data_IF_489120920691
#
_entry.id   IF_489120920691
#
_cell.length_a   1.000
_cell.length_b   1.000
_cell.length_c   1.000
_cell.angle_alpha   90.00
_cell.angle_beta   90.00
_cell.angle_gamma   90.00
#
_symmetry.space_group_name_H-M   'P 1'
#
loop_
_entity.id
_entity.type
_entity.pdbx_description
1 polymer ?
#
# COMPACT_ATOMS: atom_id res chain seq x y z
N UNK A 1 -25.03 44.17 73.07
CA UNK A 1 -25.42 42.97 72.06
C UNK A 1 -25.45 42.34 71.36
N UNK A 2 -24.81 41.20 70.88
CA UNK A 2 -24.17 40.72 69.61
C UNK A 2 -24.79 40.83 68.20
N UNK A 3 -23.55 41.27 67.48
CA UNK A 3 -23.72 41.68 66.24
C UNK A 3 -23.29 39.79 65.10
N UNK A 4 -24.65 39.74 64.97
CA UNK A 4 -24.69 38.20 63.66
C UNK A 4 -23.93 38.39 62.70
N UNK A 5 -22.72 38.12 62.45
CA UNK A 5 -22.03 38.24 61.34
C UNK A 5 -22.26 36.80 60.00
N UNK A 6 -23.50 37.13 59.44
CA UNK A 6 -23.41 35.91 58.58
C UNK A 6 -22.60 35.87 57.41
N UNK A 7 -21.70 34.83 57.58
CA UNK A 7 -20.96 34.57 56.27
C UNK A 7 -21.33 33.83 55.34
N UNK A 8 -21.79 34.40 53.93
CA UNK A 8 -21.89 33.65 53.17
C UNK A 8 -21.12 33.04 52.54
N UNK A 9 -20.88 31.39 52.87
CA UNK A 9 -20.19 31.34 52.00
C UNK A 9 -20.52 30.59 50.28
N UNK A 10 -20.11 31.84 49.61
CA UNK A 10 -20.06 30.85 48.47
C UNK A 10 -18.97 30.24 47.69
N UNK A 11 -20.27 28.82 47.70
CA UNK A 11 -20.04 27.66 46.96
C UNK A 11 -19.39 27.84 45.59
N UNK A 12 -17.83 28.06 45.26
CA UNK A 12 -17.31 27.78 43.61
C UNK A 12 -17.87 26.43 42.99
N UNK A 13 -19.17 26.30 42.57
CA UNK A 13 -19.32 25.07 41.45
C UNK A 13 -18.13 25.26 40.56
N UNK A 14 -16.99 24.50 40.34
CA UNK A 14 -16.28 24.81 39.34
C UNK A 14 -16.61 23.32 38.08
N UNK A 15 -17.46 24.13 37.43
CA UNK A 15 -17.86 22.84 36.30
C UNK A 15 -16.71 21.81 36.34
N UNK A 16 -16.24 20.69 36.55
CA UNK A 16 -14.91 19.82 35.85
C UNK A 16 -14.88 20.24 35.03
N UNK A 17 -13.71 20.30 34.29
CA UNK A 17 -13.11 20.25 32.89
C UNK A 17 -13.70 18.70 32.80
N UNK A 18 -14.11 18.04 32.35
CA UNK A 18 -14.73 17.25 31.01
C UNK A 18 -14.19 17.51 29.63
N UNK A 19 -13.67 18.08 29.54
CA UNK A 19 -12.93 18.05 27.92
C UNK A 19 -11.79 17.41 27.95
N UNK A 20 -12.28 16.80 26.33
CA UNK A 20 -11.56 16.01 25.25
C UNK A 20 -9.91 16.89 25.63
N UNK A 21 -8.79 15.87 26.05
CA UNK A 21 -7.62 16.03 26.46
C UNK A 21 -6.95 16.80 24.81
N UNK A 22 -6.01 17.56 24.26
CA UNK A 22 -5.67 17.48 23.15
C UNK A 22 -4.21 16.88 23.40
N UNK A 23 -3.86 15.54 22.41
CA UNK A 23 -2.37 15.19 22.68
C UNK A 23 -2.00 14.63 21.52
N UNK A 24 -0.88 14.21 21.53
CA UNK A 24 -0.07 13.91 20.28
C UNK A 24 1.19 13.11 20.54
N UNK A 25 1.30 12.35 19.73
CA UNK A 25 2.49 11.10 19.66
C UNK A 25 2.76 10.70 18.59
N UNK A 26 4.36 10.18 18.65
CA UNK A 26 5.06 10.16 17.49
C UNK A 26 4.58 8.54 16.69
N UNK A 27 4.22 8.65 15.32
CA UNK A 27 3.98 7.60 14.21
C UNK A 27 5.46 7.42 13.39
N UNK A 28 5.44 5.96 13.64
CA UNK A 28 6.57 5.18 12.76
C UNK A 28 6.01 4.81 11.40
N UNK A 29 6.92 4.21 10.79
CA UNK A 29 6.18 3.15 9.67
C UNK A 29 7.36 2.27 9.12
N UNK A 30 7.06 1.29 9.14
CA UNK A 30 8.14 0.31 8.19
C UNK A 30 7.69 -0.85 7.29
N UNK A 31 8.39 -1.59 6.43
CA UNK A 31 8.13 -2.73 6.19
C UNK A 31 8.45 -3.86 7.27
N UNK A 32 8.23 -5.22 6.18
CA UNK A 32 8.89 -6.51 7.25
C UNK A 32 9.73 -6.89 6.71
N UNK A 33 10.83 -7.65 7.39
CA UNK A 33 11.96 -8.53 6.34
C UNK A 33 11.26 -9.60 6.29
N UNK A 34 11.59 -9.56 4.55
CA UNK A 34 11.12 -10.38 3.92
C UNK A 34 11.94 -11.59 3.63
N UNK A 35 11.26 -13.05 4.46
CA UNK A 35 11.80 -14.01 4.26
C UNK A 35 11.60 -14.34 2.82
N UNK A 36 12.96 -14.49 1.84
CA UNK A 36 13.10 -15.04 0.39
C UNK A 36 13.16 -16.58 0.06
N UNK A 37 12.77 -16.59 -0.74
CA UNK A 37 11.94 -16.16 -1.71
C UNK A 37 10.80 -16.43 -1.37
N UNK A 38 9.84 -15.22 -1.97
CA UNK A 38 8.74 -15.17 -1.53
C UNK A 38 7.81 -16.47 -2.93
N UNK A 39 6.68 -16.80 -2.37
CA UNK A 39 5.94 -17.67 -3.26
C UNK A 39 4.91 -17.29 -3.70
N UNK A 40 5.30 -16.78 -5.15
CA UNK A 40 3.58 -16.25 -6.31
C UNK A 40 2.68 -17.61 -6.68
N UNK A 41 1.95 -16.89 -7.46
CA UNK A 41 0.82 -17.98 -7.87
C UNK A 41 1.65 -19.04 -8.67
N UNK A 42 1.22 -20.16 -8.43
CA UNK A 42 1.57 -21.40 -9.15
C UNK A 42 3.14 -21.59 -8.99
N UNK A 43 3.58 -21.99 -7.55
CA UNK A 43 4.84 -22.11 -7.12
C UNK A 43 5.79 -21.22 -7.42
N UNK A 44 5.71 -20.13 -7.96
CA UNK A 44 6.94 -19.01 -9.07
C UNK A 44 7.61 -18.48 -7.74
N UNK A 45 8.93 -18.84 -7.69
CA UNK A 45 9.89 -18.37 -6.73
C UNK A 45 10.02 -16.68 -7.33
N UNK A 46 9.83 -15.37 -6.46
CA UNK A 46 9.93 -14.09 -6.37
C UNK A 46 11.23 -14.15 -5.69
N UNK A 47 11.91 -13.07 -5.83
CA UNK A 47 13.06 -11.88 -5.34
C UNK A 47 12.32 -10.65 -5.60
N UNK A 48 12.51 -9.70 -4.18
CA UNK A 48 12.18 -8.35 -4.67
C UNK A 48 13.55 -7.73 -4.58
N UNK A 49 13.42 -7.24 -5.23
CA UNK A 49 14.39 -6.21 -4.90
C UNK A 49 14.23 -4.39 -4.42
N UNK A 50 13.12 -4.15 -5.24
CA UNK A 50 12.42 -2.83 -4.13
C UNK A 50 10.76 -2.81 -4.29
N UNK A 51 10.60 -2.20 -3.09
CA UNK A 51 9.11 -2.15 -2.87
C UNK A 51 9.06 -1.01 -2.01
N UNK A 52 8.42 -0.11 -2.75
CA UNK A 52 7.87 1.13 -2.16
C UNK A 52 6.76 1.60 -2.43
N UNK A 53 5.63 1.98 -1.42
CA UNK A 53 4.53 2.45 -0.46
C UNK A 53 4.38 3.70 -0.44
N UNK A 54 3.79 4.60 -1.38
CA UNK A 54 3.11 5.76 -1.21
C UNK A 54 1.99 6.05 -0.08
N UNK A 55 1.98 6.31 1.38
CA UNK A 55 1.45 5.85 2.40
C UNK A 55 0.83 7.65 2.93
N UNK A 56 -0.51 7.70 3.69
CA UNK A 56 -1.03 8.40 4.37
C UNK A 56 -1.90 9.56 3.39
N UNK A 57 -2.57 10.06 4.24
CA UNK A 57 -2.71 10.53 5.09
C UNK A 57 -2.83 9.42 6.00
N UNK A 58 -3.15 9.32 7.35
CA UNK A 58 -3.92 8.32 8.22
C UNK A 58 -4.71 8.99 9.38
N UNK A 59 -5.85 8.35 9.32
CA UNK A 59 -6.56 8.93 10.57
C UNK A 59 -7.24 7.67 11.75
N UNK A 60 -7.28 8.02 12.71
CA UNK A 60 -8.09 7.24 13.50
C UNK A 60 -9.19 7.51 14.23
N UNK A 61 -10.40 6.52 13.99
CA UNK A 61 -11.54 6.56 14.16
C UNK A 61 -12.27 6.09 15.28
N UNK A 62 -13.06 6.99 16.21
CA UNK A 62 -14.00 6.04 17.29
C UNK A 62 -14.88 5.32 16.98
N UNK A 63 -15.94 5.87 15.69
CA UNK A 63 -16.47 4.65 14.97
C UNK A 63 -16.01 2.79 15.03
N UNK A 64 -16.26 1.88 15.25
CA UNK A 64 -15.94 0.76 15.14
C UNK A 64 -15.60 0.23 13.54
N UNK A 65 -16.77 0.85 13.09
CA UNK A 65 -16.68 1.16 10.76
C UNK A 65 -16.35 2.42 10.97
N UNK A 66 -15.45 2.81 9.42
CA UNK A 66 -14.54 3.63 9.24
C UNK A 66 -15.84 4.33 8.41
N UNK A 67 -16.49 4.88 8.58
CA UNK A 67 -17.85 5.64 8.03
C UNK A 67 -17.28 6.51 7.20
N UNK A 68 -18.14 6.87 6.08
CA UNK A 68 -17.32 7.64 4.96
C UNK A 68 -16.57 8.67 5.32
N UNK A 69 -17.22 9.51 6.90
CA UNK A 69 -15.62 10.58 6.85
C UNK A 69 -15.13 10.46 8.11
N UNK A 70 -14.99 9.30 9.09
CA UNK A 70 -14.60 9.63 9.68
C UNK A 70 -15.24 10.50 10.98
N UNK A 71 -16.31 11.16 10.86
CA UNK A 71 -16.65 12.22 11.64
C UNK A 71 -16.24 12.76 12.89
N UNK A 72 -15.30 11.70 13.09
CA UNK A 72 -15.01 11.87 14.71
C UNK A 72 -13.74 11.39 14.97
N UNK A 73 -13.00 11.47 13.73
CA UNK A 73 -11.10 10.96 13.94
C UNK A 73 -10.94 11.84 15.35
N UNK A 74 -10.32 10.75 15.91
CA UNK A 74 -9.56 11.10 17.45
C UNK A 74 -8.44 11.22 16.89
N UNK A 75 -7.63 10.83 16.05
CA UNK A 75 -6.35 10.88 15.84
C UNK A 75 -5.87 11.23 14.58
N UNK A 76 -5.18 12.73 13.88
CA UNK A 76 -4.85 12.21 11.87
C UNK A 76 -3.47 12.76 11.88
N UNK A 77 -3.12 11.87 11.07
CA UNK A 77 -1.97 12.90 10.35
C UNK A 77 -1.80 12.74 8.69
N UNK A 78 -1.84 14.09 8.68
CA UNK A 78 -1.97 14.56 7.56
C UNK A 78 -1.43 14.40 6.17
N UNK A 79 0.16 13.97 6.38
CA UNK A 79 1.65 14.32 5.89
C UNK A 79 0.98 12.92 4.76
N UNK A 80 2.41 12.94 3.62
CA UNK A 80 2.52 11.32 2.81
C UNK A 80 4.10 11.63 3.00
N UNK A 81 4.41 9.51 3.10
CA UNK A 81 5.62 9.69 3.14
C UNK A 81 5.56 7.97 1.91
N UNK A 82 6.91 8.11 1.54
CA UNK A 82 7.12 7.45 0.84
C UNK A 82 7.93 6.47 2.07
N UNK A 83 7.52 4.82 1.63
CA UNK A 83 7.83 3.57 2.99
C UNK A 83 8.58 2.64 1.91
N UNK A 84 9.62 2.28 2.08
CA UNK A 84 10.46 1.22 1.64
C UNK A 84 10.04 -0.22 2.38
N UNK A 85 9.15 -1.03 1.74
CA UNK A 85 8.25 -2.19 2.63
C UNK A 85 9.11 -3.38 2.52
N UNK A 86 10.71 -3.36 2.23
CA UNK A 86 11.58 -4.58 2.50
C UNK A 86 12.37 -4.31 3.49
N UNK A 87 12.30 -3.10 3.83
CA UNK A 87 12.87 -3.10 5.38
C UNK A 87 12.02 -2.93 6.88
N UNK A 88 12.82 -3.67 7.63
CA UNK A 88 12.00 -3.74 8.94
C UNK A 88 12.51 -2.65 9.86
N UNK A 89 13.38 -2.09 9.70
CA UNK A 89 14.39 -0.62 10.72
C UNK A 89 12.92 0.05 10.55
N UNK A 90 12.46 0.58 11.36
CA UNK A 90 11.54 1.87 11.37
C UNK A 90 11.65 3.00 11.35
N UNK A 91 10.82 4.22 10.70
CA UNK A 91 10.92 5.36 10.83
C UNK A 91 10.54 6.54 11.06
N UNK A 92 10.70 7.62 12.11
CA UNK A 92 9.43 8.27 12.12
C UNK A 92 9.43 9.20 10.81
N UNK A 93 8.33 9.47 10.73
CA UNK A 93 7.77 9.96 9.51
C UNK A 93 6.93 11.50 10.42
N UNK A 94 6.31 11.93 11.49
CA UNK A 94 5.92 12.66 12.17
C UNK A 94 4.79 12.41 13.22
N UNK A 95 4.14 13.09 13.57
CA UNK A 95 2.69 12.52 15.19
C UNK A 95 1.68 12.63 14.59
N UNK A 96 0.94 12.08 15.13
CA UNK A 96 -0.75 12.26 15.18
C UNK A 96 -1.24 12.78 16.27
N UNK A 97 -1.78 13.78 15.73
CA UNK A 97 -2.10 14.79 16.65
C UNK A 97 -3.84 14.91 16.55
N UNK A 98 -4.44 14.82 17.96
CA UNK A 98 -5.80 14.51 17.99
C UNK A 98 -5.70 14.83 19.92
N UNK A 99 -7.21 13.98 20.31
CA UNK A 99 -7.64 13.81 21.40
C UNK A 99 -7.89 12.52 22.21
N UNK A 100 -7.67 12.43 23.30
CA UNK A 100 -7.55 11.79 24.28
C UNK A 100 -9.20 10.77 23.84
N UNK A 101 -9.15 9.27 23.93
CA UNK A 101 -10.54 8.52 23.67
C UNK A 101 -10.25 7.28 23.08
N UNK A 102 -11.42 6.60 23.26
CA UNK A 102 -11.41 5.06 22.31
C UNK A 102 -11.04 5.72 20.97
N UNK A 103 -10.11 5.00 20.24
CA UNK A 103 -10.20 4.74 18.68
C UNK A 103 -10.35 2.92 18.62
N UNK A 104 -11.15 2.69 17.56
CA UNK A 104 -11.83 1.20 17.26
C UNK A 104 -12.25 1.20 15.46
N UNK A 105 -11.28 1.81 14.57
CA UNK A 105 -11.22 1.40 13.41
C UNK A 105 -9.94 2.77 12.63
N UNK A 106 -9.48 2.47 11.56
CA UNK A 106 -8.65 3.57 10.89
C UNK A 106 -8.84 3.85 9.34
N UNK A 107 -8.33 4.82 8.67
CA UNK A 107 -8.61 4.99 7.22
C UNK A 107 -6.95 5.40 6.82
N UNK A 108 -6.94 5.15 5.53
CA UNK A 108 -5.09 6.21 4.82
C UNK A 108 -5.68 6.03 3.35
N UNK A 109 -4.66 6.79 2.49
CA UNK A 109 -4.80 6.70 1.64
C UNK A 109 -3.39 6.28 0.87
N UNK A 110 -3.24 5.76 0.04
CA UNK A 110 -2.00 5.61 -0.89
C UNK A 110 -1.50 6.59 -2.06
N UNK A 111 -1.08 7.99 -1.17
CA UNK A 111 -0.69 9.11 -1.77
C UNK A 111 -1.53 9.23 -3.29
N UNK A 112 -3.02 9.01 -3.40
CA UNK A 112 -3.98 9.84 -3.74
C UNK A 112 -5.03 10.39 -2.77
N UNK A 113 -5.54 11.34 -2.76
CA UNK A 113 -6.53 11.55 -1.67
C UNK A 113 -7.91 12.54 -2.56
N UNK A 114 -9.43 11.85 -2.02
CA UNK A 114 -10.37 12.27 -2.25
C UNK A 114 -10.64 13.61 -2.14
N UNK A 115 -11.19 14.87 -2.45
CA UNK A 115 -11.31 15.85 -2.21
C UNK A 115 -13.01 16.27 -2.25
N UNK A 116 -13.71 16.67 -1.36
CA UNK A 116 -15.17 17.19 -1.42
C UNK A 116 -15.55 17.83 -2.75
N UNK A 117 -14.53 18.81 -3.32
CA UNK A 117 -14.81 19.51 -4.45
C UNK A 117 -14.62 19.41 -5.38
N UNK A 118 -13.55 18.72 -5.76
CA UNK A 118 -13.19 17.61 -6.80
C UNK A 118 -13.17 16.49 -7.58
N UNK A 119 -13.31 16.45 -8.66
CA UNK A 119 -13.90 15.44 -9.23
C UNK A 119 -12.67 14.23 -9.21
N UNK A 120 -11.81 14.92 -9.81
CA UNK A 120 -9.83 14.39 -9.76
C UNK A 120 -9.39 14.15 -8.48
N UNK A 121 -8.97 12.99 -8.18
CA UNK A 121 -7.81 12.76 -6.56
C UNK A 121 -6.95 14.09 -6.66
N UNK A 122 -6.69 14.48 -5.74
CA UNK A 122 -5.27 15.19 -5.17
C UNK A 122 -4.26 14.30 -5.08
N UNK A 123 -3.10 14.39 -5.60
CA UNK A 123 -2.27 13.76 -5.78
C UNK A 123 -0.88 14.19 -4.59
N UNK A 124 -0.62 13.20 -3.36
CA UNK A 124 0.13 13.80 -2.36
C UNK A 124 1.86 13.49 -2.54
N UNK A 125 2.52 14.08 -2.33
CA UNK A 125 3.86 14.22 -2.18
C UNK A 125 4.51 13.01 -2.22
N UNK A 126 4.28 11.97 -1.48
CA UNK A 126 4.48 10.42 -1.77
C UNK A 126 4.73 10.23 -3.33
N UNK A 127 3.37 10.54 -3.51
CA UNK A 127 3.00 9.70 -4.81
C UNK A 127 3.74 10.44 -6.32
N UNK A 128 4.08 11.59 -6.11
CA UNK A 128 4.64 12.30 -6.94
C UNK A 128 6.37 12.29 -6.88
N UNK A 129 6.78 11.86 -5.59
CA UNK A 129 8.16 11.15 -5.81
C UNK A 129 8.28 9.11 -6.48
N UNK A 130 7.15 8.87 -6.13
CA UNK A 130 6.99 7.51 -7.19
C UNK A 130 6.48 7.32 -8.67
N UNK A 131 6.36 9.26 -9.03
CA UNK A 131 6.55 9.58 -10.66
C UNK A 131 4.61 9.08 -10.59
N UNK A 132 4.03 9.67 -9.84
CA UNK A 132 2.74 9.61 -9.90
C UNK A 132 1.59 8.08 -9.83
N UNK A 133 2.78 7.39 -8.66
CA UNK A 133 2.47 6.18 -8.47
C UNK A 133 1.83 5.50 -7.08
N UNK A 134 1.11 4.94 -6.55
CA UNK A 134 0.59 4.20 -5.01
C UNK A 134 1.99 3.30 -4.38
N UNK A 135 2.32 2.50 -5.74
CA UNK A 135 3.28 1.54 -5.11
C UNK A 135 3.84 1.36 -6.43
N UNK A 136 5.71 0.93 -6.02
CA UNK A 136 6.39 0.08 -7.04
C UNK A 136 7.19 -1.21 -7.23
N UNK A 137 6.69 -1.69 -7.50
CA UNK A 137 7.65 -3.20 -7.28
C UNK A 137 8.24 -3.52 -8.61
N UNK A 138 9.89 -4.03 -7.98
CA UNK A 138 10.87 -4.94 -8.79
C UNK A 138 11.16 -5.38 -8.88
N UNK A 139 11.72 -6.44 -8.94
CA UNK A 139 12.37 -8.13 -8.73
C UNK A 139 12.59 -8.96 -10.04
N UNK A 140 12.29 -10.28 -9.39
CA UNK A 140 12.92 -11.60 -10.53
C UNK A 140 12.05 -12.30 -10.00
N UNK A 141 11.24 -13.15 -10.50
CA UNK A 141 10.24 -13.95 -10.37
C UNK A 141 11.14 -15.51 -11.51
N UNK A 142 10.99 -16.42 -10.82
CA UNK A 142 11.54 -17.47 -11.61
C UNK A 142 10.16 -19.02 -12.13
N UNK A 143 10.27 -18.35 -13.36
CA UNK A 143 9.10 -19.47 -14.04
C UNK A 143 10.05 -20.05 -15.04
N UNK A 144 9.44 -22.01 -14.63
CA UNK A 144 10.10 -22.84 -15.49
C UNK A 144 11.65 -22.91 -15.76
N UNK A 145 12.18 -22.56 -14.28
CA UNK A 145 13.93 -21.75 -14.97
C UNK A 145 14.08 -20.90 -15.55
N UNK A 146 13.31 -20.08 -16.10
CA UNK A 146 13.76 -18.64 -16.23
C UNK A 146 13.89 -17.45 -15.87
N UNK A 147 14.44 -17.04 -15.25
CA UNK A 147 15.05 -15.83 -14.77
C UNK A 147 14.14 -14.30 -15.57
N UNK A 148 13.17 -13.95 -14.70
CA UNK A 148 12.32 -13.03 -15.45
C UNK A 148 12.42 -12.02 -14.24
N UNK A 149 13.18 -11.03 -14.74
CA UNK A 149 13.26 -9.94 -14.06
C UNK A 149 12.01 -8.73 -14.57
N UNK A 150 11.36 -7.58 -13.62
CA UNK A 150 10.02 -7.63 -13.50
C UNK A 150 9.86 -6.10 -13.02
N UNK A 151 9.34 -5.41 -13.59
CA UNK A 151 8.41 -4.14 -12.81
C UNK A 151 7.01 -4.00 -13.11
N UNK A 152 6.85 -3.21 -11.88
CA UNK A 152 5.01 -2.68 -12.00
C UNK A 152 5.03 -1.37 -11.24
N UNK A 153 4.36 -0.73 -11.84
CA UNK A 153 4.28 0.39 -10.95
C UNK A 153 2.38 0.97 -10.91
N UNK A 154 2.00 0.80 -9.81
CA UNK A 154 0.43 0.93 -9.51
C UNK A 154 -0.10 1.91 -8.92
N UNK A 155 -1.27 3.02 -9.67
CA UNK A 155 -1.60 3.76 -8.91
C UNK A 155 -3.01 3.33 -8.41
N UNK A 156 -3.40 3.20 -6.82
CA UNK A 156 -4.49 3.47 -6.31
C UNK A 156 -4.74 4.66 -5.63
N UNK A 157 -5.75 4.67 -6.58
CA UNK A 157 -7.15 5.88 -6.04
C UNK A 157 -8.32 5.97 -6.64
N UNK A 158 -8.83 6.46 -5.87
CA UNK A 158 -10.50 6.66 -6.44
C UNK A 158 -10.90 6.71 -7.77
N UNK A 159 -12.23 5.74 -7.47
CA UNK A 159 -12.82 5.80 -8.50
C UNK A 159 -14.30 7.15 -8.72
N UNK A 160 -14.47 7.03 -9.90
CA UNK A 160 -16.26 7.82 -10.15
C UNK A 160 -17.07 6.83 -9.29
N UNK A 161 -17.02 5.84 -8.58
CA UNK A 161 -17.94 5.06 -8.01
C UNK A 161 -17.34 5.26 -6.18
N UNK A 162 -16.36 5.97 -5.83
CA UNK A 162 -15.65 6.07 -4.57
C UNK A 162 -16.76 7.72 -4.20
N UNK A 163 -17.29 7.60 -3.14
CA UNK A 163 -17.82 9.22 -2.43
C UNK A 163 -16.44 10.18 -2.36
N UNK A 164 -16.83 11.45 -2.70
CA UNK A 164 -16.04 12.63 -2.48
C UNK A 164 -15.97 12.49 -0.79
N UNK A 165 -14.29 13.14 -0.90
CA UNK A 165 -13.59 13.12 0.46
C UNK A 165 -13.49 12.25 1.08
N UNK A 166 -13.49 10.67 0.48
CA UNK A 166 -13.36 9.48 1.53
C UNK A 166 -11.99 8.77 1.12
N UNK A 167 -11.00 8.60 1.93
CA UNK A 167 -10.04 7.74 1.93
C UNK A 167 -9.82 6.48 1.07
N UNK A 168 -9.19 6.16 0.64
CA UNK A 168 -8.92 4.74 -0.44
C UNK A 168 -9.38 3.49 0.88
N UNK A 169 -8.36 3.41 1.55
CA UNK A 169 -8.16 2.20 2.54
C UNK A 169 -8.56 2.35 3.54
N UNK A 170 -9.90 1.26 4.41
CA UNK A 170 -10.54 1.12 5.10
C UNK A 170 -10.10 -0.11 6.09
N UNK A 171 -10.54 -0.25 7.68
CA UNK A 171 -10.72 -1.14 8.15
C UNK A 171 -11.31 -1.95 7.88
N UNK A 172 -11.47 -3.27 7.42
CA UNK A 172 -12.19 -4.26 7.23
C UNK A 172 -13.22 -4.70 8.20
N UNK A 173 -13.95 -5.26 7.72
CA UNK A 173 -14.79 -5.91 8.89
C UNK A 173 -14.79 -6.85 9.86
N UNK A 174 -13.81 -8.01 9.53
CA UNK A 174 -12.91 -8.69 9.91
C UNK A 174 -11.81 -8.22 11.09
N UNK A 175 -10.94 -7.07 11.03
CA UNK A 175 -10.29 -6.92 11.77
C UNK A 175 -10.24 -6.10 13.29
N UNK A 176 -9.89 -6.74 13.70
CA UNK A 176 -9.65 -6.15 15.42
C UNK A 176 -8.86 -4.65 15.37
N UNK A 177 -9.89 -3.78 15.44
CA UNK A 177 -8.55 -2.78 16.02
C UNK A 177 -9.18 -1.74 17.55
N UNK A 178 -8.87 -1.77 18.49
CA UNK A 178 -9.57 -1.01 19.28
C UNK A 178 -8.00 -0.65 20.49
N UNK A 179 -8.05 0.82 20.62
CA UNK A 179 -7.48 1.24 22.00
C UNK A 179 -8.09 2.70 21.94
N UNK A 180 -7.48 2.49 24.19
CA UNK A 180 -8.31 3.58 24.65
C UNK A 180 -6.81 4.45 24.91
N UNK A 181 -6.67 6.05 24.24
CA UNK A 181 -5.85 6.55 24.37
C UNK A 181 -5.80 7.58 25.42
N UNK A 182 -4.87 8.00 26.44
CA UNK A 182 -5.23 8.76 27.70
C UNK A 182 -4.02 9.70 27.40
N UNK A 183 -3.34 10.35 28.25
CA UNK A 183 -2.34 11.67 28.24
C UNK A 183 -0.77 10.93 28.52
N UNK A 184 -1.03 9.13 28.89
CA UNK A 184 0.50 8.80 29.29
C UNK A 184 0.81 9.05 27.84
N UNK A 185 2.73 8.72 27.56
CA UNK A 185 3.55 8.81 26.50
C UNK A 185 2.85 7.66 25.82
N UNK A 186 2.55 7.60 24.53
CA UNK A 186 2.22 6.58 23.30
C UNK A 186 2.89 6.77 22.10
N UNK A 187 2.92 5.74 21.22
CA UNK A 187 3.48 5.67 19.59
C UNK A 187 3.10 4.97 18.91
N UNK A 188 2.88 5.29 18.01
CA UNK A 188 1.94 3.90 16.96
C UNK A 188 2.90 3.49 15.76
N UNK A 189 3.30 2.04 15.65
CA UNK A 189 4.49 1.70 14.08
C UNK A 189 2.91 1.59 13.32
N UNK A 190 3.22 1.24 11.77
CA UNK A 190 2.16 1.02 10.89
C UNK A 190 3.82 0.15 10.40
N UNK A 191 3.17 -1.57 10.40
CA UNK A 191 4.20 -2.07 8.99
C UNK A 191 3.55 -2.78 8.27
N UNK A 192 3.73 -2.42 6.83
CA UNK A 192 3.40 -3.26 5.61
C UNK A 192 4.55 -4.47 5.33
N UNK A 193 3.62 -5.45 4.91
CA UNK A 193 4.17 -6.66 4.45
C UNK A 193 3.78 -6.64 2.29
N UNK A 194 5.14 -6.41 2.13
CA UNK A 194 4.90 -6.54 0.41
C UNK A 194 4.62 -8.19 0.21
N UNK A 195 5.32 -8.98 0.62
CA UNK A 195 5.47 -10.34 0.67
C UNK A 195 3.86 -10.81 0.28
N UNK A 196 2.78 -10.53 0.93
CA UNK A 196 1.27 -10.78 0.95
C UNK A 196 0.85 -10.38 0.20
N UNK A 197 1.36 -9.42 -0.57
CA UNK A 197 0.57 -8.60 -1.86
C UNK A 197 0.50 -9.72 -3.31
N UNK A 198 2.08 -10.04 -3.26
CA UNK A 198 2.87 -10.22 -4.31
C UNK A 198 2.28 -12.01 -4.88
N UNK A 199 1.70 -12.82 -3.38
CA UNK A 199 1.18 -14.19 -3.61
C UNK A 199 -0.02 -14.34 -4.36
N UNK A 200 -0.65 -13.68 -4.65
CA UNK A 200 -1.72 -13.62 -6.34
C UNK A 200 -1.34 -13.46 -7.29
N UNK A 201 0.02 -13.12 -7.63
CA UNK A 201 0.10 -12.82 -8.67
C UNK A 201 0.89 -13.64 -9.81
N UNK A 202 0.40 -14.09 -11.18
CA UNK A 202 0.62 -14.79 -12.01
C UNK A 202 1.79 -14.65 -13.09
N UNK A 203 2.75 -14.93 -13.29
CA UNK A 203 3.95 -14.63 -13.76
C UNK A 203 4.51 -15.47 -15.09
N UNK A 204 3.20 -16.46 -14.97
CA UNK A 204 3.66 -17.71 -15.71
C UNK A 204 3.10 -17.31 -17.18
N UNK A 205 1.91 -16.17 -17.27
CA UNK A 205 1.30 -16.17 -19.11
C UNK A 205 2.27 -15.01 -19.59
N UNK A 206 3.75 -14.87 -18.88
CA UNK A 206 4.56 -13.59 -19.81
C UNK A 206 5.64 -14.20 -20.39
N UNK A 207 5.73 -16.02 -19.85
CA UNK A 207 7.18 -16.78 -20.38
C UNK A 207 5.50 -17.63 -21.38
N UNK A 208 6.65 -18.06 -22.35
CA UNK A 208 5.87 -18.61 -23.25
C UNK A 208 6.20 -20.08 -24.18
N UNK A 209 6.28 -21.17 -24.64
CA UNK A 209 7.43 -22.08 -25.41
C UNK A 209 6.42 -22.10 -26.68
N UNK A 210 6.29 -21.25 -27.08
CA UNK A 210 5.38 -21.12 -28.34
C UNK A 210 6.11 -21.15 -29.80
N UNK A 211 5.11 -22.00 -31.10
CA UNK A 211 6.26 -21.98 -32.26
C UNK A 211 5.42 -21.34 -33.30
N UNK A 212 6.23 -20.76 -34.25
CA UNK A 212 5.28 -20.40 -35.45
C UNK A 212 4.04 -21.05 -35.56
N UNK A 213 2.79 -20.35 -35.92
CA UNK A 213 1.76 -21.00 -36.45
C UNK A 213 1.44 -19.79 -37.69
N UNK A 214 0.48 -20.34 -38.89
CA UNK A 214 -0.67 -19.18 -39.56
C UNK A 214 -1.41 -18.38 -39.18
N UNK A 215 -1.81 -18.88 -38.01
CA UNK A 215 -2.76 -17.91 -37.41
C UNK A 215 -2.06 -17.13 -36.14
N UNK A 216 -0.95 -17.26 -36.08
CA UNK A 216 0.06 -16.64 -34.95
C UNK A 216 0.45 -15.60 -34.90
N UNK A 217 1.36 -15.02 -33.57
CA UNK A 217 1.65 -13.81 -33.70
C UNK A 217 2.97 -13.72 -34.48
N UNK A 218 3.00 -12.83 -35.06
CA UNK A 218 4.72 -12.49 -35.68
C UNK A 218 5.95 -12.67 -35.31
N UNK A 219 5.66 -12.92 -33.86
CA UNK A 219 6.60 -13.25 -32.93
C UNK A 219 6.47 -13.70 -31.96
N UNK A 220 7.39 -15.49 -31.37
CA UNK A 220 7.06 -16.25 -30.67
C UNK A 220 8.19 -16.16 -29.47
N UNK A 221 8.25 -16.55 -28.27
CA UNK A 221 9.14 -17.26 -27.27
C UNK A 221 9.48 -18.53 -27.43
N UNK A 222 10.25 -19.04 -27.82
CA UNK A 222 10.68 -20.45 -27.41
C UNK A 222 12.00 -20.67 -26.19
N UNK A 223 10.97 -20.09 -24.51
CA UNK A 223 11.99 -20.49 -23.60
C UNK A 223 12.85 -19.14 -24.14
N UNK A 224 13.95 -18.53 -23.85
CA UNK A 224 14.66 -17.57 -23.56
C UNK A 224 15.21 -16.89 -25.23
N UNK A 225 14.59 -17.64 -26.57
CA UNK A 225 14.82 -17.54 -27.70
C UNK A 225 13.24 -17.16 -28.43
N UNK A 226 13.49 -15.49 -29.24
CA UNK A 226 12.93 -15.41 -29.63
C UNK A 226 12.86 -15.71 -31.43
N UNK A 227 11.59 -15.90 -31.93
CA UNK A 227 11.46 -15.98 -33.24
C UNK A 227 10.77 -15.12 -33.86
N UNK A 228 11.24 -14.77 -34.78
CA UNK A 228 10.33 -13.85 -36.53
C UNK A 228 9.37 -14.91 -37.14
N UNK A 229 8.03 -15.03 -37.23
CA UNK A 229 7.23 -15.78 -38.20
C UNK A 229 7.15 -15.02 -39.04
N UNK A 230 7.06 -16.01 -40.54
CA UNK A 230 6.03 -15.99 -41.51
C UNK A 230 5.52 -16.64 -42.17
N UNK A 231 4.29 -16.78 -42.50
CA UNK A 231 3.52 -18.07 -43.22
C UNK A 231 4.20 -19.47 -42.45
N UNK A 232 4.07 -19.36 -40.70
CA UNK A 232 4.71 -20.48 -40.35
C UNK A 232 5.91 -21.23 -40.13
N UNK A 233 6.71 -19.80 -40.67
CA UNK A 233 8.05 -20.24 -41.03
C UNK A 233 8.84 -19.32 -39.83
N UNK A 234 10.13 -19.96 -39.50
CA UNK A 234 11.00 -19.31 -38.45
C UNK A 234 11.91 -17.92 -39.65
N UNK A 235 11.28 -16.71 -39.90
CA UNK A 235 12.41 -15.65 -40.45
C UNK A 235 13.70 -15.67 -40.16
N UNK A 236 13.95 -15.24 -38.55
CA UNK A 236 14.67 -15.22 -38.12
C UNK A 236 14.50 -15.42 -36.34
N UNK A 237 15.87 -15.76 -35.81
CA UNK A 237 16.23 -16.25 -34.16
C UNK A 237 16.88 -15.09 -33.51
N UNK A 238 16.51 -14.74 -32.44
CA UNK A 238 17.59 -14.27 -31.43
C UNK A 238 17.64 -14.91 -30.03
N UNK A 239 18.87 -15.50 -29.48
CA UNK A 239 18.75 -15.56 -28.13
C UNK A 239 18.86 -14.30 -27.34
N UNK A 240 17.89 -13.94 -26.25
CA UNK A 240 17.52 -12.88 -25.62
C UNK A 240 18.53 -13.42 -24.43
N UNK A 241 19.01 -14.40 -24.13
CA UNK A 241 19.96 -14.68 -22.85
C UNK A 241 21.28 -14.15 -23.19
N UNK A 242 21.96 -14.55 -24.74
CA UNK A 242 23.21 -13.75 -25.38
C UNK A 242 23.03 -12.37 -24.96
N UNK A 243 22.34 -11.67 -24.96
CA UNK A 243 22.08 -9.93 -24.95
C UNK A 243 21.86 -9.41 -23.22
N UNK A 244 21.28 -10.25 -22.01
CA UNK A 244 21.32 -10.03 -21.29
C UNK A 244 19.87 -9.35 -20.88
N UNK A 245 18.94 -10.40 -22.10
CA UNK A 245 17.17 -9.93 -22.11
C UNK A 245 16.80 -11.20 -21.63
N UNK A 246 15.12 -10.80 -21.63
CA UNK A 246 15.04 -12.17 -21.33
C UNK A 246 13.27 -12.35 -22.56
N UNK A 247 13.09 -12.99 -23.09
CA UNK A 247 11.81 -13.59 -23.58
C UNK A 247 10.60 -13.36 -23.26
N UNK A 248 10.32 -12.73 -23.37
CA UNK A 248 8.66 -11.96 -22.98
C UNK A 248 7.46 -12.62 -24.53
N UNK A 249 6.57 -13.15 -23.73
CA UNK A 249 5.80 -13.46 -24.79
C UNK A 249 5.06 -12.28 -25.15
N UNK A 250 4.76 -12.54 -26.52
CA UNK A 250 4.45 -11.61 -27.30
C UNK A 250 5.21 -9.97 -27.56
N UNK A 251 6.30 -9.84 -27.08
CA UNK A 251 7.26 -8.66 -26.84
C UNK A 251 8.50 -9.14 -27.23
N UNK A 252 9.19 -10.41 -27.10
CA UNK A 252 10.21 -10.95 -27.59
C UNK A 252 11.08 -10.44 -26.78
N UNK A 253 12.47 -9.92 -26.87
CA UNK A 253 13.50 -9.95 -26.53
C UNK A 253 13.55 -8.34 -25.63
N UNK A 254 13.46 -8.11 -24.36
CA UNK A 254 13.33 -7.45 -23.36
C UNK A 254 14.75 -7.07 -22.03
N UNK A 255 14.85 -6.40 -21.72
CA UNK A 255 15.98 -6.10 -20.65
C UNK A 255 15.20 -6.92 -19.24
N UNK A 256 13.57 -6.64 -19.19
CA UNK A 256 12.96 -6.52 -18.42
C UNK A 256 11.49 -6.65 -18.49
N UNK A 257 10.53 -7.77 -18.05
CA UNK A 257 9.12 -7.39 -17.89
C UNK A 257 8.56 -6.06 -17.59
N UNK A 258 8.09 -5.07 -17.86
CA UNK A 258 7.08 -4.36 -17.68
C UNK A 258 5.37 -4.98 -17.30
N UNK A 259 5.04 -5.03 -16.16
CA UNK A 259 3.67 -5.89 -16.16
C UNK A 259 2.37 -4.16 -16.60
N UNK A 260 1.85 -4.03 -17.72
CA UNK A 260 1.06 -3.72 -17.92
C UNK A 260 -0.37 -3.10 -17.32
N UNK A 261 -0.78 -2.26 -17.30
CA UNK A 261 -2.24 -1.82 -16.59
C UNK A 261 -3.07 -2.73 -17.80
N UNK A 262 -4.14 -3.78 -16.67
CA UNK A 262 -5.16 -4.76 -17.12
C UNK A 262 -4.33 -5.98 -17.07
N UNK A 263 -3.29 -6.17 -17.33
CA UNK A 263 -3.34 -7.99 -16.92
C UNK A 263 -3.37 -8.22 -15.99
N UNK A 264 -3.19 -9.77 -15.91
CA UNK A 264 -3.85 -10.51 -14.36
C UNK A 264 -3.04 -10.21 -13.27
N UNK A 265 -1.76 -9.83 -13.80
CA UNK A 265 -0.98 -10.32 -12.69
C UNK A 265 -1.14 -8.67 -11.91
N UNK A 266 -1.25 -7.25 -12.88
CA UNK A 266 -1.52 -6.71 -12.65
C UNK A 266 -2.91 -5.97 -11.44
N UNK A 267 -3.87 -6.42 -11.78
CA UNK A 267 -5.03 -6.60 -11.39
C UNK A 267 -5.49 -7.05 -10.20
N UNK A 268 -4.65 -8.40 -10.03
CA UNK A 268 -4.14 -9.39 -8.51
C UNK A 268 -3.38 -8.47 -7.40
N UNK A 269 -2.40 -7.82 -8.10
CA UNK A 269 -1.25 -6.77 -7.11
C UNK A 269 -2.22 -5.34 -6.78
N UNK A 270 -3.05 -5.06 -7.80
CA UNK A 270 -3.53 -3.92 -7.29
C UNK A 270 -4.93 -3.86 -6.23
N UNK A 271 -5.41 -5.40 -6.60
CA UNK A 271 -6.76 -5.74 -5.21
C UNK A 271 -6.42 -6.36 -4.03
N UNK A 272 -4.72 -6.90 -4.73
CA UNK A 272 -4.17 -7.18 -2.92
C UNK A 272 -3.87 -5.37 -2.42
N UNK A 273 -3.42 -4.53 -2.87
CA UNK A 273 -2.83 -3.07 -2.32
C UNK A 273 -4.07 -2.88 -1.99
N UNK A 274 -5.83 -2.86 -2.63
CA UNK A 274 -6.53 -1.91 -2.10
C UNK A 274 -7.33 -2.95 -0.84
N UNK A 275 -7.34 -4.23 -0.82
CA UNK A 275 -8.14 -5.08 -0.41
C UNK A 275 -7.80 -6.43 0.58
N UNK A 276 -6.18 -6.62 0.03
CA UNK A 276 -5.68 -8.07 0.46
C UNK A 276 -5.20 -7.63 2.07
N UNK A 277 -4.32 -7.92 2.42
CA UNK A 277 -3.74 -7.77 3.81
C UNK A 277 -3.00 -6.53 4.07
N UNK A 278 -3.97 -6.25 5.94
CA UNK A 278 -3.96 -5.24 5.97
C UNK A 278 -2.44 -4.67 6.77
N UNK A 279 -2.16 -3.15 6.68
CA UNK A 279 -0.33 -3.12 7.84
C UNK A 279 -1.11 -3.05 9.16
N UNK A 280 0.30 -4.05 10.18
CA UNK A 280 -0.39 -4.10 11.31
C UNK A 280 0.47 -3.04 11.97
N UNK A 281 -0.50 -2.78 13.38
CA UNK A 281 -0.37 -1.68 14.10
C UNK A 281 -0.04 -2.14 15.40
N UNK A 282 1.27 -1.29 15.65
CA UNK A 282 1.94 -1.61 17.22
C UNK A 282 1.78 -0.02 18.29
N UNK A 283 1.39 -0.09 19.09
CA UNK A 283 1.48 0.50 19.97
C UNK A 283 2.05 0.60 21.01
N UNK A 284 3.00 1.84 21.43
CA UNK A 284 3.86 2.13 22.51
C UNK A 284 5.07 1.62 22.06
N UNK A 285 5.26 1.62 20.29
CA UNK A 285 6.60 0.86 20.21
C UNK A 285 7.58 2.24 20.69
N UNK A 286 9.05 1.04 20.74
CA UNK A 286 10.09 1.27 21.59
C UNK A 286 11.22 1.19 20.67
N UNK A 287 11.88 2.16 20.07
CA UNK A 287 13.03 1.53 19.37
C UNK A 287 14.22 1.19 20.53
#
# INVERSE_FOLDING_TARGET
MRHLSLVLLMGVLGCPDVGLVGTQFPLYVAGTDIAEPVVAMGDVSVTIDRADLAFGPLYLCAGATAGDLCDTARYEWLDSVVVDTTLSESVMVGELSGTTGTVRSWMYDLGFSSQLTRDDPFVLQAAKELGDASFILEGTAVVEGLALPFSVTVPIQQTEDTELGVPVIRKGSSDSFYREIDTSEQSLLVRFDSSAWITGMDFRSFVSDDTCTNEGPAMVCEGATEHICEDETIVSSRDCSSLNQVCVASLGCQDRLTIEEGSEAYRSLRNALNSGERPSFTWDYKQ
#
